data_IF_060395058100
#
_entry.id   IF_060395058100
#
_cell.length_a   1.000
_cell.length_b   1.000
_cell.length_c   1.000
_cell.angle_alpha   90.00
_cell.angle_beta   90.00
_cell.angle_gamma   90.00
#
_symmetry.space_group_name_H-M   'P 1'
#
loop_
_entity.id
_entity.type
_entity.pdbx_description
1 polymer ?
#
# COMPACT_ATOMS: atom_id res chain seq x y z
N UNK A 1 31.27 -1.06 -2.14
CA UNK A 1 30.34 0.34 -2.49
C UNK A 1 28.99 0.20 -2.11
N UNK A 2 28.55 1.35 -1.46
CA UNK A 2 27.41 1.24 -0.40
C UNK A 2 26.45 1.76 -1.14
N UNK A 3 24.85 0.70 -1.31
CA UNK A 3 23.98 0.04 -1.27
C UNK A 3 22.88 1.15 -1.76
N UNK A 4 23.06 1.99 -0.62
CA UNK A 4 22.40 3.77 -0.87
C UNK A 4 22.21 4.19 -1.82
N UNK A 5 23.08 4.39 -2.66
CA UNK A 5 23.02 5.67 -3.49
C UNK A 5 21.58 5.67 -4.90
N UNK A 6 21.44 4.54 -5.41
CA UNK A 6 20.45 4.10 -6.70
C UNK A 6 19.21 4.79 -6.50
N UNK A 7 18.44 4.96 -5.11
CA UNK A 7 17.39 5.27 -4.78
C UNK A 7 17.09 6.51 -4.25
N UNK A 8 18.07 7.09 -4.03
CA UNK A 8 18.57 8.78 -3.95
C UNK A 8 18.87 9.44 -5.06
N UNK A 9 18.90 9.14 -6.07
CA UNK A 9 19.70 9.58 -7.09
C UNK A 9 18.46 10.22 -8.17
N UNK A 10 17.18 10.43 -7.55
CA UNK A 10 15.92 10.92 -8.27
C UNK A 10 14.82 11.29 -7.01
N UNK A 11 15.74 12.19 -6.47
CA UNK A 11 14.56 12.87 -5.05
C UNK A 11 13.54 13.63 -5.47
N UNK A 12 13.40 14.36 -6.56
CA UNK A 12 12.32 14.98 -7.21
C UNK A 12 11.13 13.88 -7.12
N UNK A 13 11.16 12.53 -7.70
CA UNK A 13 9.96 11.15 -7.54
C UNK A 13 9.36 10.82 -6.53
N UNK A 14 10.10 11.35 -4.86
CA UNK A 14 9.88 10.91 -3.78
C UNK A 14 8.86 12.27 -3.62
N UNK A 15 7.83 11.51 -2.64
CA UNK A 15 6.75 12.06 -2.04
C UNK A 15 6.66 12.23 -0.89
N UNK A 16 7.24 11.44 0.18
CA UNK A 16 7.67 11.09 1.34
C UNK A 16 8.48 10.22 2.00
N UNK A 17 8.96 10.53 3.03
CA UNK A 17 9.69 9.43 3.41
C UNK A 17 8.61 8.90 5.25
N UNK A 18 8.59 7.49 5.72
CA UNK A 18 7.90 6.76 6.56
C UNK A 18 9.15 6.36 7.53
N UNK A 19 9.72 6.65 8.35
CA UNK A 19 9.95 6.14 9.78
C UNK A 19 9.72 4.78 10.45
N UNK A 20 10.21 3.66 10.10
CA UNK A 20 9.93 2.07 10.69
C UNK A 20 11.44 2.03 11.37
N UNK A 21 11.18 2.36 12.46
CA UNK A 21 12.36 2.66 13.40
C UNK A 21 13.90 2.49 13.23
N UNK A 22 14.44 2.00 12.90
CA UNK A 22 15.71 1.31 12.21
C UNK A 22 16.21 1.49 10.64
N UNK A 23 15.16 1.32 9.86
CA UNK A 23 14.41 1.56 8.50
C UNK A 23 13.59 2.81 8.70
N UNK A 24 13.42 3.12 6.74
CA UNK A 24 12.71 3.93 6.64
C UNK A 24 11.88 3.77 5.00
N UNK A 25 11.10 3.97 5.04
CA UNK A 25 10.15 3.70 3.38
C UNK A 25 10.51 5.13 2.63
N UNK A 26 10.98 5.02 1.29
CA UNK A 26 10.80 5.97 0.61
C UNK A 26 9.64 5.84 -0.23
N UNK A 27 8.51 6.65 -0.34
CA UNK A 27 7.35 6.50 -0.73
C UNK A 27 7.53 7.64 -2.41
N UNK A 28 7.26 6.88 -3.90
CA UNK A 28 7.64 7.37 -4.72
C UNK A 28 6.05 7.96 -5.58
N UNK A 29 6.05 9.08 -6.28
CA UNK A 29 5.05 9.39 -6.79
C UNK A 29 4.20 8.78 -7.61
N UNK A 30 4.99 7.71 -8.34
CA UNK A 30 3.95 6.29 -9.21
C UNK A 30 3.73 5.22 -7.92
N UNK A 31 3.61 5.68 -6.80
CA UNK A 31 3.07 4.57 -5.69
C UNK A 31 4.61 3.49 -5.39
N UNK A 32 4.96 3.42 -5.96
CA UNK A 32 6.47 2.29 -5.85
C UNK A 32 6.93 2.74 -3.91
N UNK A 33 7.29 1.82 -2.99
CA UNK A 33 7.83 2.12 -1.95
C UNK A 33 9.11 1.18 -1.79
N UNK A 34 10.23 2.06 -1.68
CA UNK A 34 11.81 1.25 -0.54
C UNK A 34 11.52 1.09 0.70
N UNK A 35 11.85 0.42 1.18
CA UNK A 35 12.93 0.17 2.31
C UNK A 35 14.08 0.38 2.32
N UNK A 36 14.41 1.05 3.74
CA UNK A 36 15.85 1.37 3.15
C UNK A 36 16.27 1.28 5.09
N UNK A 37 17.45 0.53 5.07
CA UNK A 37 18.22 -0.20 6.28
C UNK A 37 19.04 1.19 6.80
N UNK A 38 18.21 2.35 6.67
CA UNK A 38 18.69 3.88 7.69
C UNK A 38 17.38 4.34 8.16
N UNK A 39 17.75 5.03 9.20
CA UNK A 39 16.56 5.80 9.96
C UNK A 39 16.66 6.93 9.46
N UNK A 40 15.13 7.41 10.01
CA UNK A 40 14.41 8.70 9.18
C UNK A 40 15.62 9.82 9.50
N UNK A 41 16.23 10.07 10.30
CA UNK A 41 17.07 11.28 10.46
C UNK A 41 18.62 11.08 9.67
N UNK A 42 19.04 9.68 9.52
CA UNK A 42 20.13 9.66 8.43
C UNK A 42 19.42 9.74 6.82
N UNK A 43 18.73 9.90 6.71
CA UNK A 43 17.68 10.46 5.39
C UNK A 43 17.53 12.06 5.31
N UNK A 44 17.39 12.77 6.34
CA UNK A 44 17.44 13.98 6.57
C UNK A 44 18.83 14.83 6.21
N UNK A 45 19.46 14.09 6.54
CA UNK A 45 21.16 14.51 6.15
C UNK A 45 21.20 14.56 5.23
N UNK A 46 20.80 13.40 3.81
CA UNK A 46 21.30 13.17 2.78
C UNK A 46 20.09 13.75 1.77
N UNK A 47 19.17 14.45 2.16
CA UNK A 47 17.90 15.56 1.73
C UNK A 47 17.45 16.60 2.08
N UNK A 48 18.22 17.58 1.88
CA UNK A 48 17.83 19.02 2.40
C UNK A 48 16.83 19.61 2.35
N UNK A 49 16.71 19.18 1.10
CA UNK A 49 15.40 20.17 0.75
C UNK A 49 13.74 19.01 0.92
N UNK A 50 14.09 18.24 2.24
CA UNK A 50 12.94 17.46 2.60
C UNK A 50 12.49 18.45 4.10
N UNK A 51 11.35 18.11 4.02
CA UNK A 51 11.12 18.72 5.26
C UNK A 51 10.72 17.58 6.32
N UNK A 52 11.19 17.46 7.42
CA UNK A 52 10.94 16.54 8.17
C UNK A 52 9.94 16.96 9.64
N UNK A 53 8.71 16.76 9.29
CA UNK A 53 7.33 17.17 9.75
C UNK A 53 7.05 15.89 11.20
N UNK A 54 7.94 14.75 11.36
CA UNK A 54 7.33 14.32 12.40
C UNK A 54 8.67 13.22 12.76
N UNK A 55 8.81 13.00 14.25
CA UNK A 55 9.92 11.86 14.61
C UNK A 55 9.97 10.60 13.30
N UNK A 56 8.75 10.14 12.87
CA UNK A 56 8.56 9.13 11.52
C UNK A 56 8.32 9.59 10.31
N UNK A 57 8.05 10.66 10.11
CA UNK A 57 8.41 11.50 8.69
C UNK A 57 8.48 12.37 7.70
N UNK A 58 9.09 12.41 6.97
CA UNK A 58 9.56 13.41 6.00
C UNK A 58 9.60 13.42 4.93
N UNK A 59 8.93 14.93 4.85
CA UNK A 59 8.26 15.16 3.04
C UNK A 59 8.84 15.84 2.59
N UNK A 60 8.56 15.72 1.03
CA UNK A 60 8.76 16.49 0.34
C UNK A 60 7.83 17.85 0.04
N UNK A 61 8.18 19.15 0.33
CA UNK A 61 8.00 20.42 0.04
C UNK A 61 6.59 20.51 -1.45
N UNK A 62 7.52 19.86 -2.00
CA UNK A 62 7.07 19.99 -3.75
C UNK A 62 5.55 19.37 -3.91
N UNK A 63 5.24 17.83 -2.98
CA UNK A 63 4.33 17.60 -3.08
C UNK A 63 2.60 17.81 -1.56
N UNK A 64 3.53 19.12 -0.95
CA UNK A 64 2.61 19.86 -0.26
C UNK A 64 1.38 20.68 -0.54
N UNK A 65 -0.19 20.37 -0.38
CA UNK A 65 -1.22 21.00 -0.90
C UNK A 65 -1.95 21.69 0.39
N UNK A 66 -1.73 21.21 1.09
CA UNK A 66 -2.21 22.43 2.31
C UNK A 66 -1.89 21.96 4.05
N UNK A 67 -1.48 23.21 4.49
CA UNK A 67 -1.13 23.07 6.01
C UNK A 67 -2.08 23.13 6.77
N UNK A 68 -2.45 22.56 7.92
CA UNK A 68 -3.65 22.47 8.62
C UNK A 68 -3.09 23.15 10.33
N UNK A 69 -3.56 24.11 10.32
CA UNK A 69 -2.78 25.01 12.07
C UNK A 69 -3.61 23.91 13.26
N UNK A 70 -2.45 23.96 13.73
CA UNK A 70 -2.99 22.94 15.03
C UNK A 70 -4.36 24.18 15.80
N UNK A 71 -5.25 23.58 15.87
CA UNK A 71 -6.48 24.33 16.62
C UNK A 71 -6.40 25.16 17.72
N UNK A 72 -5.33 23.84 18.60
CA UNK A 72 -5.11 24.92 20.16
C UNK A 72 -3.57 24.67 19.94
N UNK A 73 -2.64 25.30 20.96
CA UNK A 73 -1.50 25.40 21.05
C UNK A 73 -0.87 23.94 21.61
N UNK A 74 -1.45 23.01 22.59
CA UNK A 74 -1.56 21.81 23.02
C UNK A 74 -1.84 20.88 21.77
N UNK A 75 -2.43 20.76 20.58
CA UNK A 75 -2.72 19.72 19.49
C UNK A 75 -1.23 19.78 17.82
N UNK A 76 -1.44 18.94 17.68
CA UNK A 76 -0.34 18.89 16.85
C UNK A 76 -1.19 19.41 15.69
N UNK A 77 -0.88 20.24 14.04
CA UNK A 77 -0.67 20.48 13.16
C UNK A 77 -0.79 19.61 11.98
N UNK A 78 -1.83 19.53 11.14
CA UNK A 78 -1.42 18.43 10.35
C UNK A 78 -1.17 19.04 8.60
N UNK A 79 0.04 18.01 7.74
CA UNK A 79 0.33 18.57 6.05
C UNK A 79 -0.45 17.31 5.40
N UNK A 80 -1.21 17.96 4.53
CA UNK A 80 -1.92 17.21 3.79
C UNK A 80 -1.41 17.54 2.55
N UNK A 81 -0.48 16.36 1.95
CA UNK A 81 0.10 16.07 0.78
C UNK A 81 -0.93 15.88 -0.76
N UNK A 82 -0.39 15.95 -2.15
CA UNK A 82 -1.23 15.78 -2.62
C UNK A 82 -1.88 14.71 -3.33
N UNK A 83 -1.14 13.48 -2.70
CA UNK A 83 -1.76 12.32 -3.07
C UNK A 83 -3.64 11.82 -1.82
N UNK A 84 -3.37 13.11 -1.36
CA UNK A 84 -4.43 12.75 0.39
C UNK A 84 -4.02 12.15 1.67
N UNK A 85 -2.47 12.06 1.28
CA UNK A 85 -2.16 11.48 2.32
C UNK A 85 -1.86 12.56 3.54
N UNK A 86 -2.09 12.66 5.01
CA UNK A 86 -2.33 12.97 5.95
C UNK A 86 -1.15 13.05 6.69
N UNK A 87 0.10 13.99 7.21
CA UNK A 87 1.07 13.76 8.42
C UNK A 87 0.71 14.44 9.52
N UNK A 88 0.84 14.43 10.38
CA UNK A 88 0.77 15.24 11.80
C UNK A 88 2.25 15.69 11.76
N UNK A 89 2.60 16.62 12.34
CA UNK A 89 3.52 17.94 12.53
C UNK A 89 4.03 18.10 14.15
N UNK A 90 4.71 17.26 14.53
CA UNK A 90 5.27 17.84 15.49
C UNK A 90 5.41 19.54 16.10
N UNK A 91 4.69 19.55 17.22
CA UNK A 91 4.59 20.68 17.84
C UNK A 91 5.86 22.33 17.56
N UNK A 92 7.19 21.29 18.33
CA UNK A 92 8.59 21.74 18.07
C UNK A 92 8.89 21.96 16.69
N UNK A 93 8.33 21.73 15.65
CA UNK A 93 8.65 21.85 14.39
C UNK A 93 7.61 22.48 13.01
N UNK A 94 6.79 22.97 14.27
CA UNK A 94 5.56 23.58 13.54
C UNK A 94 6.27 24.50 12.64
N UNK A 95 6.77 25.64 13.15
CA UNK A 95 7.15 27.12 12.85
C UNK A 95 8.30 26.74 11.49
N UNK A 96 9.39 25.38 11.80
CA UNK A 96 10.02 25.36 10.43
C UNK A 96 9.69 24.91 9.60
N UNK A 97 8.38 24.15 9.81
CA UNK A 97 7.82 23.35 8.47
C UNK A 97 6.92 24.88 7.88
N UNK A 98 6.36 25.76 8.56
CA UNK A 98 5.77 27.06 7.98
C UNK A 98 6.92 28.07 7.58
N UNK A 99 7.86 27.99 7.76
CA UNK A 99 8.79 29.21 7.06
C UNK A 99 9.77 28.35 6.21
N UNK A 100 9.88 27.36 6.01
CA UNK A 100 10.42 26.35 4.75
C UNK A 100 9.12 25.98 3.57
N UNK A 101 8.01 26.29 3.82
CA UNK A 101 7.23 26.07 2.62
C UNK A 101 6.74 27.62 2.95
N UNK A 102 6.48 28.36 3.26
CA UNK A 102 6.37 29.83 2.56
C UNK A 102 7.62 30.42 1.89
N UNK A 103 8.90 30.29 2.07
CA UNK A 103 10.05 30.65 1.34
C UNK A 103 9.74 29.79 0.13
N UNK A 104 9.42 28.82 -0.27
CA UNK A 104 9.12 28.49 -1.63
C UNK A 104 8.33 28.71 -1.95
N UNK A 105 6.81 29.00 -1.73
CA UNK A 105 6.07 30.04 -2.67
C UNK A 105 6.08 30.68 -2.75
N UNK A 106 7.39 31.85 -1.85
CA UNK A 106 8.31 33.09 -2.58
C UNK A 106 8.89 33.06 -3.62
N UNK A 107 9.49 31.69 -3.51
CA UNK A 107 10.49 31.61 -4.41
C UNK A 107 10.06 31.18 -6.12
N UNK A 108 8.37 30.28 -5.99
CA UNK A 108 7.87 29.97 -7.43
C UNK A 108 7.38 31.11 -7.67
N UNK A 109 6.45 32.09 -6.72
CA UNK A 109 6.07 33.54 -7.20
C UNK A 109 7.43 34.39 -8.29
N UNK A 110 8.57 34.52 -7.81
CA UNK A 110 9.75 35.39 -8.37
C UNK A 110 9.89 34.54 -9.64
N UNK A 111 9.78 33.18 -10.30
CA UNK A 111 10.10 32.60 -10.55
C UNK A 111 9.19 33.18 -12.38
N UNK A 112 7.75 32.88 -11.68
CA UNK A 112 7.10 33.08 -12.95
C UNK A 112 6.59 34.57 -13.77
N UNK A 113 7.58 35.77 -12.74
CA UNK A 113 7.68 37.00 -13.67
C UNK A 113 8.57 37.05 -14.58
N UNK A 114 9.41 36.11 -15.16
CA UNK A 114 10.93 35.76 -15.99
C UNK A 114 10.59 35.55 -17.01
N UNK A 115 9.47 34.80 -17.67
CA UNK A 115 9.21 33.69 -18.41
C UNK A 115 8.18 34.31 -19.32
N UNK A 116 8.43 35.31 -20.37
CA UNK A 116 7.49 35.42 -21.08
C UNK A 116 8.94 35.69 -22.22
N UNK A 117 8.85 35.11 -23.53
CA UNK A 117 8.32 35.18 -24.58
C UNK A 117 7.36 34.09 -25.46
N UNK A 118 6.17 34.16 -25.89
CA UNK A 118 5.79 34.04 -27.69
C UNK A 118 6.05 32.50 -28.14
N UNK A 119 5.37 31.80 -28.89
CA UNK A 119 5.67 30.66 -30.02
C UNK A 119 4.27 30.22 -29.51
N UNK A 120 3.40 30.88 -31.11
CA UNK A 120 2.71 29.83 -31.99
C UNK A 120 3.05 28.75 -32.69
N UNK A 121 2.31 27.94 -32.09
CA UNK A 121 2.46 26.41 -32.79
C UNK A 121 1.41 25.72 -32.72
N UNK A 122 0.60 25.22 -33.87
CA UNK A 122 -0.42 24.16 -33.89
C UNK A 122 -0.38 22.72 -33.83
N UNK A 123 -0.82 21.84 -33.29
CA UNK A 123 -1.02 20.48 -33.22
C UNK A 123 -1.38 19.92 -32.22
N UNK A 124 -1.78 18.53 -32.23
CA UNK A 124 -2.92 18.59 -31.94
C UNK A 124 -3.55 17.84 -30.20
N UNK A 125 -4.19 17.31 -29.69
CA UNK A 125 -4.27 17.03 -28.08
C UNK A 125 -3.82 15.72 -28.47
N UNK A 126 -2.71 15.44 -27.28
CA UNK A 126 -2.85 14.40 -26.69
C UNK A 126 -3.79 13.66 -25.87
N UNK A 127 -4.51 12.91 -26.62
CA UNK A 127 -5.74 12.22 -26.04
C UNK A 127 -5.19 11.72 -24.77
N UNK A 128 -5.69 12.47 -23.74
CA UNK A 128 -5.97 12.28 -22.11
C UNK A 128 -5.73 10.42 -22.01
N UNK A 129 -4.64 9.53 -21.87
CA UNK A 129 -5.16 7.96 -21.68
C UNK A 129 -5.35 8.11 -20.31
N UNK A 130 -7.17 8.69 -20.20
CA UNK A 130 -7.64 7.71 -19.05
C UNK A 130 -7.61 6.08 -19.43
N UNK A 131 -6.48 5.92 -17.98
CA UNK A 131 -6.07 4.59 -17.49
C UNK A 131 -7.33 4.68 -16.73
N UNK A 132 -7.92 3.39 -17.81
CA UNK A 132 -8.90 2.69 -16.97
C UNK A 132 -8.46 1.96 -16.15
N UNK A 133 -8.66 2.48 -14.49
CA UNK A 133 -8.17 1.99 -13.68
C UNK A 133 -8.92 0.44 -13.86
N UNK A 134 -8.07 -0.89 -14.19
CA UNK A 134 -9.28 -1.91 -13.56
C UNK A 134 -8.90 -2.04 -12.24
N UNK A 135 -10.03 -2.22 -11.50
CA UNK A 135 -10.47 -2.45 -10.22
C UNK A 135 -9.58 -3.49 -9.85
N UNK A 136 -8.88 -3.94 -8.72
CA UNK A 136 -8.29 -4.92 -8.14
C UNK A 136 -9.06 -5.87 -7.87
N UNK A 137 -9.25 -7.11 -8.06
CA UNK A 137 -9.67 -8.34 -7.12
C UNK A 137 -8.82 -8.70 -5.81
N UNK A 138 -9.60 -9.22 -4.92
CA UNK A 138 -9.06 -9.44 -3.94
C UNK A 138 -10.09 -10.75 -3.63
N UNK A 139 -10.09 -11.71 -3.78
CA UNK A 139 -10.29 -13.63 -3.91
C UNK A 139 -10.44 -14.29 -2.51
N UNK A 140 -11.38 -14.68 -2.06
CA UNK A 140 -12.10 -14.83 -0.25
C UNK A 140 -12.79 -16.63 -0.92
N UNK A 141 -11.99 -17.36 -0.59
CA UNK A 141 -12.56 -18.64 -0.83
C UNK A 141 -13.10 -19.22 1.16
N UNK A 142 -14.34 -19.03 1.01
CA UNK A 142 -14.53 -20.04 2.37
C UNK A 142 -16.54 -20.06 1.93
N UNK A 143 -16.96 -21.36 2.92
CA UNK A 143 -18.52 -21.66 3.06
C UNK A 143 -18.84 -20.99 4.17
N UNK A 144 -18.21 -19.85 5.16
CA UNK A 144 -18.99 -19.39 6.13
C UNK A 144 -19.41 -18.50 5.68
N UNK A 145 -20.77 -18.26 5.48
CA UNK A 145 -21.89 -16.75 5.54
C UNK A 145 -21.28 -15.52 6.18
N UNK A 146 -21.21 -15.61 7.29
CA UNK A 146 -21.29 -15.10 8.27
C UNK A 146 -20.00 -14.01 7.92
N UNK A 147 -18.33 -14.80 7.59
CA UNK A 147 -17.26 -14.59 7.12
C UNK A 147 -17.65 -13.59 5.77
N UNK A 148 -17.92 -14.21 4.98
CA UNK A 148 -17.82 -13.68 3.40
C UNK A 148 -19.00 -12.39 3.45
N UNK A 149 -20.12 -12.43 4.10
CA UNK A 149 -20.49 -11.02 4.27
C UNK A 149 -19.77 -10.11 5.42
N UNK A 150 -19.03 -10.38 6.39
CA UNK A 150 -18.30 -9.15 7.10
C UNK A 150 -16.71 -9.29 6.17
N UNK A 151 -16.46 -9.68 5.41
CA UNK A 151 -15.72 -9.54 4.56
C UNK A 151 -15.53 -8.18 3.44
N UNK A 152 -17.19 -9.05 2.51
CA UNK A 152 -17.07 -8.07 1.51
C UNK A 152 -17.95 -6.50 1.93
N UNK A 153 -18.24 -6.62 3.40
CA UNK A 153 -18.59 -5.54 3.87
C UNK A 153 -17.41 -4.34 4.48
N UNK A 154 -16.37 -4.90 4.76
CA UNK A 154 -15.12 -4.16 5.13
C UNK A 154 -13.99 -3.88 3.72
N UNK A 155 -14.13 -4.80 2.73
CA UNK A 155 -13.75 -4.44 1.49
C UNK A 155 -14.74 -3.12 0.73
N UNK A 156 -15.97 -3.23 0.72
CA UNK A 156 -17.03 -2.27 0.13
C UNK A 156 -17.21 -0.79 0.49
N UNK A 157 -16.89 -0.92 1.81
CA UNK A 157 -16.78 0.24 3.00
C UNK A 157 -15.22 0.90 2.98
N UNK A 158 -14.43 0.37 3.11
CA UNK A 158 -12.84 0.63 3.21
C UNK A 158 -11.88 0.67 1.91
N UNK A 159 -12.33 0.01 1.15
CA UNK A 159 -11.18 -0.37 0.19
C UNK A 159 -12.25 -0.28 -1.73
N UNK A 160 -12.24 1.01 -1.77
CA UNK A 160 -13.50 0.90 -3.16
C UNK A 160 -12.76 1.10 -3.92
N UNK A 161 -11.00 1.08 -4.33
CA UNK A 161 -10.26 0.08 -5.49
C UNK A 161 -10.38 -1.19 -5.68
N UNK A 162 -11.03 -1.90 -4.73
CA UNK A 162 -10.68 -3.60 -4.51
C UNK A 162 -12.00 -3.86 -4.80
N UNK A 163 -12.43 -4.63 -5.73
CA UNK A 163 -13.96 -5.69 -6.20
C UNK A 163 -13.54 -6.93 -5.26
N UNK A 164 -14.22 -7.64 -4.34
CA UNK A 164 -14.27 -8.95 -3.60
C UNK A 164 -15.03 -9.42 -4.27
N UNK A 165 -14.53 -10.99 -4.52
CA UNK A 165 -14.80 -12.14 -5.57
C UNK A 165 -14.53 -13.04 -4.18
N UNK A 166 -15.98 -13.92 -4.22
CA UNK A 166 -16.01 -15.06 -3.46
C UNK A 166 -16.97 -16.25 -4.00
N UNK A 167 -16.22 -17.54 -3.09
CA UNK A 167 -16.21 -18.58 -4.00
C UNK A 167 -16.21 -19.71 -2.87
N UNK A 168 -17.22 -20.39 -2.69
CA UNK A 168 -17.18 -21.86 -1.95
C UNK A 168 -16.06 -23.35 -2.05
N UNK A 169 -15.76 -23.05 -3.62
CA UNK A 169 -14.94 -24.26 -4.00
C UNK A 169 -13.48 -23.83 -4.18
N UNK A 170 -12.51 -24.79 -4.29
CA UNK A 170 -10.88 -24.33 -4.18
C UNK A 170 -10.20 -25.54 -5.45
N UNK A 171 -11.13 -26.18 -5.28
CA UNK A 171 -9.99 -27.33 -6.12
C UNK A 171 -10.10 -26.96 -7.36
N UNK A 172 -10.65 -26.34 -8.71
CA UNK A 172 -10.39 -25.87 -9.83
C UNK A 172 -10.14 -25.09 -9.24
N UNK A 173 -9.66 -24.03 -8.75
CA UNK A 173 -9.24 -22.86 -8.25
C UNK A 173 -7.76 -22.27 -9.44
N UNK A 174 -7.07 -23.60 -9.26
CA UNK A 174 -5.59 -23.22 -9.75
C UNK A 174 -5.59 -23.33 -11.00
N UNK A 175 -6.46 -24.12 -11.57
CA UNK A 175 -6.77 -24.30 -13.06
C UNK A 175 -7.45 -23.45 -13.74
N UNK A 176 -8.60 -22.74 -13.38
CA UNK A 176 -8.96 -21.19 -13.59
C UNK A 176 -8.56 -20.16 -13.53
N UNK A 177 -7.65 -19.91 -12.46
CA UNK A 177 -6.55 -18.74 -12.54
C UNK A 177 -5.52 -19.17 -13.21
N UNK A 178 -5.20 -20.30 -13.92
CA UNK A 178 -4.42 -20.20 -14.71
C UNK A 178 -4.38 -20.22 -15.89
N UNK A 179 -5.71 -20.01 -16.72
CA UNK A 179 -6.45 -19.86 -17.39
C UNK A 179 -6.53 -18.14 -17.85
N UNK A 180 -6.38 -17.85 -16.72
CA UNK A 180 -6.80 -16.37 -16.64
C UNK A 180 -6.12 -15.53 -17.26
N UNK A 181 -5.76 -14.45 -17.75
CA UNK A 181 -4.72 -13.61 -18.03
C UNK A 181 -4.19 -12.37 -16.82
N UNK A 182 -3.05 -12.44 -16.63
CA UNK A 182 -2.08 -12.23 -15.46
C UNK A 182 -2.54 -11.04 -14.71
N UNK A 183 -3.18 -10.11 -15.61
CA UNK A 183 -3.83 -9.14 -15.21
C UNK A 183 -5.57 -8.81 -14.49
N UNK A 184 -5.86 -10.40 -14.47
CA UNK A 184 -7.26 -10.68 -14.42
C UNK A 184 -6.80 -11.56 -12.77
N UNK A 185 -5.80 -12.24 -12.13
CA UNK A 185 -5.24 -12.67 -10.95
C UNK A 185 -5.58 -11.81 -10.47
N UNK A 186 -6.34 -12.51 -8.49
CA UNK A 186 -6.64 -11.56 -7.94
C UNK A 186 -5.34 -10.68 -6.85
N UNK A 187 -5.34 -9.72 -6.74
CA UNK A 187 -4.11 -8.97 -6.14
C UNK A 187 -3.76 -9.93 -4.63
N UNK A 188 -5.09 -10.67 -3.97
CA UNK A 188 -4.69 -11.28 -2.67
C UNK A 188 -5.49 -12.04 -2.74
N UNK A 189 -5.52 -13.20 -2.25
CA UNK A 189 -5.99 -14.70 -1.88
C UNK A 189 -6.55 -14.85 -0.58
N UNK A 190 -7.33 -15.53 0.14
CA UNK A 190 -7.85 -15.60 1.53
C UNK A 190 -8.51 -16.89 1.01
N UNK A 191 -7.84 -17.92 1.76
CA UNK A 191 -8.22 -19.34 1.93
C UNK A 191 -8.75 -19.78 3.00
N UNK A 192 -10.19 -19.97 3.14
CA UNK A 192 -10.36 -20.56 4.45
C UNK A 192 -10.81 -22.18 4.80
N UNK A 193 -9.28 -22.48 5.94
CA UNK A 193 -9.07 -23.68 5.58
C UNK A 193 -9.61 -24.76 7.13
N UNK A 194 -10.86 -23.66 8.04
CA UNK A 194 -11.26 -23.67 9.24
C UNK A 194 -11.86 -24.87 9.38
N UNK A 195 -12.80 -25.53 8.58
CA UNK A 195 -13.75 -26.85 8.27
C UNK A 195 -13.42 -27.26 7.45
N UNK A 196 -12.39 -27.52 6.04
CA UNK A 196 -11.97 -28.28 4.70
C UNK A 196 -10.77 -28.37 5.13
N UNK A 197 -9.99 -28.75 5.50
CA UNK A 197 -8.51 -28.22 6.10
C UNK A 197 -7.26 -28.57 4.82
N UNK A 198 -7.81 -30.23 4.91
CA UNK A 198 -6.92 -31.06 3.96
C UNK A 198 -7.46 -30.45 2.37
N UNK A 199 -8.21 -30.34 1.89
CA UNK A 199 -8.62 -29.43 0.62
C UNK A 199 -7.94 -28.40 0.14
N UNK A 200 -8.01 -27.02 1.55
CA UNK A 200 -7.67 -26.17 0.76
C UNK A 200 -6.20 -25.89 0.84
N UNK A 201 -5.61 -26.58 2.20
CA UNK A 201 -3.86 -27.32 1.65
C UNK A 201 -3.37 -27.90 0.21
N UNK A 202 -4.56 -28.73 0.20
CA UNK A 202 -3.82 -29.19 -1.47
C UNK A 202 -3.94 -28.23 -2.57
N UNK A 203 -5.54 -27.28 -2.51
CA UNK A 203 -5.07 -25.97 -3.18
C UNK A 203 -4.19 -24.80 -2.95
N UNK A 204 -4.23 -24.60 -1.42
CA UNK A 204 -2.33 -23.74 -1.72
C UNK A 204 -1.15 -24.53 -1.91
N UNK A 205 -1.10 -25.78 -2.05
CA UNK A 205 0.17 -26.05 -2.45
C UNK A 205 0.37 -26.40 -3.74
N UNK A 206 -0.79 -26.59 -4.53
CA UNK A 206 -0.80 -26.22 -6.43
C UNK A 206 -0.65 -24.86 -6.54
N UNK A 207 -1.49 -24.10 -5.91
CA UNK A 207 -1.30 -22.62 -6.29
C UNK A 207 0.46 -21.77 -5.79
N UNK A 208 0.57 -22.42 -5.14
CA UNK A 208 2.48 -22.14 -4.64
C UNK A 208 3.43 -22.50 -5.64
N UNK A 209 3.03 -24.06 -6.15
CA UNK A 209 4.00 -25.05 -7.10
C UNK A 209 4.05 -24.64 -8.06
N UNK A 210 2.88 -23.61 -8.73
CA UNK A 210 2.66 -23.20 -10.08
C UNK A 210 3.58 -21.52 -10.46
N UNK A 211 4.48 -21.44 -11.21
CA UNK A 211 5.40 -20.78 -11.23
C UNK A 211 4.74 -19.42 -11.40
N UNK A 212 3.72 -19.21 -12.30
CA UNK A 212 3.21 -18.03 -12.40
C UNK A 212 2.01 -17.91 -11.02
N UNK A 213 1.55 -18.71 -10.87
CA UNK A 213 0.53 -18.67 -9.69
C UNK A 213 0.92 -18.34 -8.54
N UNK A 214 2.21 -19.00 -7.65
CA UNK A 214 3.00 -18.96 -6.88
C UNK A 214 2.96 -17.63 -6.58
N UNK A 215 3.06 -16.50 -7.17
CA UNK A 215 3.22 -15.26 -6.79
C UNK A 215 2.46 -14.39 -6.28
N UNK A 216 0.94 -14.97 -6.34
CA UNK A 216 -0.02 -14.51 -5.45
C UNK A 216 -0.15 -14.48 -4.76
N UNK A 217 -0.14 -13.36 -3.40
CA UNK A 217 -0.32 -13.75 -1.86
C UNK A 217 -1.49 -14.40 -1.21
N UNK A 218 -1.07 -15.56 -0.63
CA UNK A 218 -1.92 -16.10 -0.17
C UNK A 218 -1.63 -16.31 1.49
N UNK A 219 -2.99 -16.02 2.16
CA UNK A 219 -3.29 -15.95 3.38
C UNK A 219 -4.50 -16.68 3.67
N UNK A 220 -3.73 -18.01 4.18
CA UNK A 220 -4.34 -18.66 5.20
C UNK A 220 -5.17 -18.92 6.24
N UNK A 221 -6.86 -19.04 6.70
CA UNK A 221 -7.24 -18.86 7.52
C UNK A 221 -7.69 -20.14 8.33
N UNK A 222 -7.29 -20.04 9.37
CA UNK A 222 -7.24 -21.48 10.41
C UNK A 222 -7.98 -21.64 11.83
N UNK A 223 -8.54 -22.77 12.06
CA UNK A 223 -9.13 -22.29 13.29
C UNK A 223 -8.35 -22.58 14.45
N UNK A 224 -7.06 -22.66 14.76
CA UNK A 224 -5.99 -22.07 15.88
C UNK A 224 -5.60 -23.73 16.13
N UNK A 225 -4.96 -24.53 15.28
CA UNK A 225 -4.98 -26.40 15.73
C UNK A 225 -3.01 -26.15 14.76
N UNK A 226 -2.25 -26.56 15.52
CA UNK A 226 -0.80 -26.71 15.08
C UNK A 226 -0.35 -27.42 13.91
N UNK A 227 -0.87 -28.24 14.15
CA UNK A 227 -0.46 -28.53 12.38
C UNK A 227 -1.16 -28.10 11.15
N UNK A 228 -2.59 -27.65 10.96
CA UNK A 228 -3.26 -26.77 9.99
C UNK A 228 -2.04 -25.39 9.85
N UNK A 229 -1.65 -24.60 11.26
CA UNK A 229 -0.63 -23.84 11.55
C UNK A 229 0.52 -23.95 10.32
N UNK A 230 1.30 -24.95 10.76
CA UNK A 230 2.85 -26.00 10.60
C UNK A 230 2.37 -26.20 8.89
N UNK A 231 1.37 -26.52 8.69
CA UNK A 231 1.11 -26.85 7.39
C UNK A 231 1.23 -25.64 6.17
N UNK A 232 0.11 -24.89 6.94
CA UNK A 232 -0.24 -23.66 6.10
C UNK A 232 1.50 -22.50 5.44
N UNK A 233 2.66 -23.05 6.54
CA UNK A 233 3.56 -22.51 6.33
C UNK A 233 4.62 -23.13 5.24
N UNK A 234 4.65 -24.40 5.52
CA UNK A 234 5.40 -25.62 5.15
C UNK A 234 4.99 -25.18 3.57
N UNK A 235 3.48 -25.14 3.40
CA UNK A 235 2.89 -25.48 1.68
C UNK A 235 2.73 -23.20 1.33
N UNK A 236 4.00 -22.71 1.96
CA UNK A 236 3.89 -21.33 1.36
C UNK A 236 3.32 -20.43 1.39
N UNK A 237 2.19 -20.58 2.67
CA UNK A 237 1.17 -19.08 2.54
C UNK A 237 2.25 -17.96 3.14
N UNK A 238 1.71 -17.49 2.78
CA UNK A 238 2.53 -16.15 3.16
C UNK A 238 2.20 -15.70 4.52
N UNK A 239 1.33 -15.83 5.15
CA UNK A 239 0.54 -15.96 6.20
C UNK A 239 -0.27 -16.78 6.42
N UNK A 240 -0.08 -17.12 7.63
CA UNK A 240 -1.77 -17.59 8.70
C UNK A 240 -1.77 -16.90 9.79
N UNK A 241 -3.51 -17.05 9.63
CA UNK A 241 -4.28 -16.04 10.61
C UNK A 241 -5.28 -17.42 11.30
N UNK A 242 -5.04 -17.49 12.40
CA UNK A 242 -5.87 -17.83 13.54
C UNK A 242 -7.51 -17.43 14.09
N UNK A 243 -8.48 -17.82 13.16
CA UNK A 243 -10.36 -17.33 13.40
C UNK A 243 -10.77 -18.00 14.80
N UNK A 244 -10.41 -17.79 15.61
CA UNK A 244 -11.41 -18.78 16.87
C UNK A 244 -12.95 -18.78 16.43
N UNK A 245 -13.03 -19.97 16.75
CA UNK A 245 -14.55 -20.18 16.59
C UNK A 245 -15.88 -19.01 17.61
N UNK A 246 -16.79 -18.53 17.12
CA UNK A 246 -17.53 -18.23 17.70
C UNK A 246 -17.34 -16.79 17.95
N UNK A 247 -16.29 -15.70 17.13
CA UNK A 247 -16.19 -14.69 17.70
C UNK A 247 -16.94 -13.88 17.18
N UNK A 248 -17.53 -12.81 17.65
CA UNK A 248 -17.93 -11.58 16.91
C UNK A 248 -16.92 -10.32 16.63
N UNK A 249 -15.62 -10.92 16.79
CA UNK A 249 -14.33 -10.20 16.32
C UNK A 249 -14.12 -10.20 14.79
N UNK A 250 -14.53 -10.94 14.01
CA UNK A 250 -14.17 -11.84 12.60
C UNK A 250 -14.20 -10.51 12.04
N UNK A 251 -14.83 -9.25 11.74
CA UNK A 251 -14.75 -7.76 10.95
C UNK A 251 -13.83 -7.19 11.29
N UNK A 252 -13.38 -7.04 12.95
CA UNK A 252 -12.41 -6.51 13.19
C UNK A 252 -10.54 -6.93 13.07
N UNK A 253 -10.64 -8.45 12.59
CA UNK A 253 -9.64 -8.96 12.38
C UNK A 253 -8.89 -8.73 10.69
N UNK A 254 -10.44 -8.93 10.13
CA UNK A 254 -10.18 -8.03 8.63
C UNK A 254 -9.73 -7.26 8.49
N UNK A 255 -10.56 -6.35 9.24
CA UNK A 255 -10.00 -5.11 8.77
C UNK A 255 -8.93 -4.46 9.24
N UNK A 256 -7.71 -5.10 10.03
CA UNK A 256 -6.54 -4.97 10.53
C UNK A 256 -5.61 -6.41 9.19
N UNK A 257 -6.33 -7.22 8.73
CA UNK A 257 -5.34 -8.24 7.78
C UNK A 257 -5.35 -7.23 6.62
N UNK A 258 -6.61 -6.89 6.28
CA UNK A 258 -6.77 -6.05 5.08
C UNK A 258 -5.97 -4.84 4.76
N UNK A 259 -6.21 -3.70 6.53
CA UNK A 259 -4.87 -2.64 6.14
C UNK A 259 -3.88 -2.95 5.91
N UNK A 260 -3.50 -4.23 6.52
CA UNK A 260 -1.94 -4.63 6.66
C UNK A 260 -1.51 -4.69 4.80
N UNK A 261 -2.22 -5.94 4.35
CA UNK A 261 -1.97 -6.63 3.18
C UNK A 261 -2.22 -5.20 2.07
N UNK A 262 -3.30 -4.69 2.05
CA UNK A 262 -3.59 -3.59 0.85
C UNK A 262 -2.40 -2.26 0.96
N UNK A 263 -2.82 -1.90 2.37
CA UNK A 263 -1.72 -0.40 2.59
C UNK A 263 -0.09 -0.50 3.08
N UNK A 264 -0.28 -1.15 3.45
CA UNK A 264 1.48 -1.85 4.06
C UNK A 264 1.86 -2.24 3.11
N UNK A 265 1.71 -3.84 2.61
CA UNK A 265 2.62 -4.50 1.61
C UNK A 265 2.64 -4.02 0.20
N UNK A 266 3.55 -4.11 -0.10
CA UNK A 266 4.03 -3.99 -1.69
C UNK A 266 3.51 -5.68 -2.32
N UNK A 267 2.02 -5.44 -2.75
CA UNK A 267 1.63 -6.45 -3.52
C UNK A 267 2.47 -6.79 -5.00
N UNK A 268 2.53 -7.90 -5.34
CA UNK A 268 3.34 -7.92 -6.55
C UNK A 268 2.81 -7.81 -8.04
N UNK A 269 3.31 -6.59 -8.29
CA UNK A 269 2.72 -6.06 -10.26
C UNK A 269 2.13 -7.20 -10.64
N UNK A 270 1.21 -7.59 -11.20
CA UNK A 270 0.65 -8.93 -12.00
C UNK A 270 0.91 -8.05 -13.88
N UNK A 271 0.91 -6.95 -13.90
CA UNK A 271 1.74 -6.05 -15.56
C UNK A 271 3.18 -6.82 -15.38
N UNK A 272 2.71 -7.70 -16.57
CA UNK A 272 4.38 -7.97 -17.42
C UNK A 272 4.82 -6.75 -17.86
N UNK A 273 6.33 -6.49 -17.79
CA UNK A 273 6.74 -5.88 -18.20
C UNK A 273 7.66 -6.68 -19.53
#
# INVERSE_FOLDING_TARGET
MSVIKPALLYPERIVYLAGANNYSWICFQDGEKKLLAKPISYLEDQLPDFIRVHKTALINPAYVQNLQEPPHRKMSGKVQLTSGDMFPVSRRRWQQVVDALESRTAALATTELIQSPLQEGTEPPLIARAHVQTARSILLISQDKEMVTSVEHVVQKKWPGYVCQTSANSVMLPDILGQLPVNEHPALLMLDARTITLERLNTLQRLKNNKLLGRIPVILLTSATDQAVVNGYQYKANSVVAIPPGTGFVEAIFDRVLQYWLRIVTLPSMAIN
#
